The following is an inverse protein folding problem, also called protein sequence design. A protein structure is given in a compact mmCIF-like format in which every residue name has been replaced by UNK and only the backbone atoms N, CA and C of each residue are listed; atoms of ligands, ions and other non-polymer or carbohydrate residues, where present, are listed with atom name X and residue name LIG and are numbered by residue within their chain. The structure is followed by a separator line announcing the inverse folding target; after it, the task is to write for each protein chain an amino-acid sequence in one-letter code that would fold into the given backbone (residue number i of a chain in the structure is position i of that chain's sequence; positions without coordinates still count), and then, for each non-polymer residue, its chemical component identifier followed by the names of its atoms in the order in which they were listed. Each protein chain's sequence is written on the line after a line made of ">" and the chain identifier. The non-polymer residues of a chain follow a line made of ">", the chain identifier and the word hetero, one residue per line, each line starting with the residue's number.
data_IF_723897096428
#
_entry.id   IF_723897096428
#
_cell.length_a   1.000
_cell.length_b   1.000
_cell.length_c   1.000
_cell.angle_alpha   90.00
_cell.angle_beta   90.00
_cell.angle_gamma   90.00
#
_symmetry.space_group_name_H-M   'P 1'
#
loop_
_entity.id
_entity.type
_entity.pdbx_description
1 polymer ?
#
# COMPACT_ATOMS: atom_id res chain seq x y z
N UNK A 1 22.58 -20.46 1.92
CA UNK A 1 22.22 -21.98 0.89
C UNK A 1 21.07 -20.80 0.53
N UNK A 2 20.85 -20.34 -0.80
CA UNK A 2 19.52 -19.36 -1.75
C UNK A 2 18.84 -21.04 -1.88
N UNK A 3 17.79 -20.93 -1.53
CA UNK A 3 17.01 -21.64 -2.35
C UNK A 3 16.21 -20.66 -3.36
N UNK A 4 16.58 -21.09 -4.65
CA UNK A 4 16.32 -20.31 -5.45
C UNK A 4 14.41 -21.26 -5.72
N UNK A 5 13.20 -20.58 -5.86
CA UNK A 5 12.09 -20.97 -6.00
C UNK A 5 12.03 -21.35 -7.51
N UNK A 6 12.25 -22.42 -8.03
CA UNK A 6 11.91 -23.16 -9.08
C UNK A 6 10.58 -22.98 -9.18
N UNK A 7 10.06 -22.08 -9.76
CA UNK A 7 9.20 -21.78 -10.18
C UNK A 7 8.74 -23.28 -11.52
N UNK A 8 8.52 -24.13 -11.43
CA UNK A 8 8.05 -25.02 -12.17
C UNK A 8 7.32 -24.57 -13.14
N UNK A 9 7.33 -24.04 -14.34
CA UNK A 9 6.48 -23.83 -15.64
C UNK A 9 5.64 -24.78 -15.92
N UNK A 10 4.42 -24.38 -15.64
CA UNK A 10 3.02 -25.80 -16.23
C UNK A 10 2.68 -24.26 -17.42
N UNK A 11 3.19 -25.02 -18.80
CA UNK A 11 2.84 -24.16 -19.90
C UNK A 11 1.58 -24.76 -20.18
N UNK A 12 0.53 -23.49 -19.98
CA UNK A 12 -1.20 -23.49 -20.27
C UNK A 12 -1.18 -22.41 -20.70
N UNK A 13 -1.19 -22.26 -21.87
CA UNK A 13 -1.75 -21.08 -22.65
C UNK A 13 -3.19 -20.53 -22.84
N UNK A 14 -3.48 -19.83 -21.50
CA UNK A 14 -4.77 -19.30 -21.77
C UNK A 14 -4.76 -18.04 -21.85
N UNK A 15 -5.36 -17.23 -22.99
CA UNK A 15 -5.94 -15.89 -23.24
C UNK A 15 -6.86 -15.49 -22.91
N UNK A 16 -6.89 -15.00 -21.80
CA UNK A 16 -7.95 -14.76 -21.40
C UNK A 16 -8.48 -12.94 -21.38
N UNK A 17 -9.11 -12.78 -23.24
CA UNK A 17 -9.87 -11.97 -23.46
C UNK A 17 -11.06 -11.58 -22.07
N UNK A 18 -11.13 -10.16 -21.93
CA UNK A 18 -11.75 -9.58 -20.18
C UNK A 18 -13.06 -9.40 -21.81
N UNK A 19 -14.13 -9.81 -22.11
CA UNK A 19 -15.53 -9.51 -22.73
C UNK A 19 -16.41 -9.71 -21.71
N UNK A 20 -17.30 -9.40 -20.77
CA UNK A 20 -18.55 -9.71 -20.51
C UNK A 20 -19.20 -10.29 -21.21
N UNK A 21 -19.59 -11.76 -21.24
CA UNK A 21 -20.90 -12.29 -21.76
C UNK A 21 -21.19 -13.46 -20.62
N UNK A 22 -22.28 -13.40 -20.31
CA UNK A 22 -22.52 -14.38 -19.43
C UNK A 22 -23.03 -15.78 -20.53
N UNK A 23 -22.09 -16.43 -20.37
CA UNK A 23 -22.25 -17.97 -20.93
C UNK A 23 -21.37 -18.88 -19.88
N UNK A 24 -22.55 -20.10 -19.40
CA UNK A 24 -22.89 -21.04 -18.69
C UNK A 24 -21.30 -22.18 -19.03
N UNK A 25 -20.21 -22.04 -18.66
CA UNK A 25 -19.13 -23.18 -19.78
C UNK A 25 -19.38 -24.31 -18.29
N UNK A 26 -19.99 -25.41 -18.84
CA UNK A 26 -19.33 -26.34 -18.44
C UNK A 26 -18.39 -26.50 -17.31
N UNK A 27 -17.56 -26.78 -16.14
CA UNK A 27 -16.89 -27.93 -15.29
C UNK A 27 -15.44 -28.70 -16.05
N UNK A 28 -14.59 -26.83 -16.28
CA UNK A 28 -13.17 -27.68 -15.68
C UNK A 28 -12.95 -27.00 -14.26
N UNK A 29 -12.54 -28.37 -13.32
CA UNK A 29 -11.71 -27.50 -12.19
C UNK A 29 -10.84 -27.16 -12.90
N UNK A 30 -10.34 -26.03 -12.82
CA UNK A 30 -9.22 -25.22 -12.33
C UNK A 30 -8.17 -25.12 -11.83
N UNK A 31 -7.50 -25.96 -11.54
CA UNK A 31 -6.46 -26.42 -10.29
C UNK A 31 -5.90 -25.18 -9.74
N UNK A 32 -6.36 -24.93 -8.32
CA UNK A 32 -5.41 -23.95 -7.79
C UNK A 32 -3.99 -23.93 -7.83
N UNK A 33 -3.28 -22.16 -8.15
CA UNK A 33 -2.04 -22.24 -8.08
C UNK A 33 -1.58 -20.93 -8.83
N UNK A 34 -0.22 -21.06 -8.77
CA UNK A 34 -0.05 -19.49 -9.35
C UNK A 34 -0.14 -19.27 -10.81
N UNK A 35 0.02 -18.18 -11.48
CA UNK A 35 -0.28 -18.06 -12.78
C UNK A 35 0.70 -16.41 -12.59
N UNK A 36 1.10 -16.64 -14.30
CA UNK A 36 1.83 -14.98 -14.82
C UNK A 36 1.05 -15.01 -16.20
N UNK A 37 0.90 -13.46 -15.79
CA UNK A 37 0.07 -12.61 -16.59
C UNK A 37 1.03 -12.28 -17.88
N UNK A 38 1.01 -13.14 -19.38
CA UNK A 38 1.82 -13.01 -20.20
C UNK A 38 1.74 -11.58 -20.74
N UNK A 39 0.75 -10.48 -20.68
CA UNK A 39 1.04 -8.89 -21.37
C UNK A 39 1.59 -8.21 -20.19
N UNK A 40 0.94 -8.07 -18.78
CA UNK A 40 1.40 -7.56 -17.81
C UNK A 40 3.15 -7.89 -16.80
N UNK A 41 3.12 -9.41 -17.27
CA UNK A 41 4.09 -10.08 -16.82
C UNK A 41 3.68 -10.25 -15.23
N UNK A 42 2.86 -9.79 -14.56
CA UNK A 42 2.50 -10.13 -12.83
C UNK A 42 2.02 -11.54 -12.68
N UNK A 43 2.03 -11.65 -11.17
CA UNK A 43 1.60 -12.61 -11.24
C UNK A 43 0.15 -12.90 -10.39
N UNK A 44 -0.71 -13.57 -10.33
CA UNK A 44 -1.87 -14.09 -9.78
C UNK A 44 -1.77 -15.24 -9.48
N UNK A 45 -3.15 -15.47 -8.33
CA UNK A 45 -3.33 -17.03 -7.87
C UNK A 45 -4.69 -17.30 -8.17
N UNK A 46 -5.02 -18.51 -8.57
CA UNK A 46 -6.07 -19.08 -8.89
C UNK A 46 -6.39 -19.82 -7.60
N UNK A 47 -7.68 -19.95 -7.07
CA UNK A 47 -8.56 -21.04 -6.19
C UNK A 47 -9.02 -22.00 -6.78
N UNK A 48 -9.64 -23.31 -5.98
CA UNK A 48 -10.34 -24.34 -6.40
C UNK A 48 -11.54 -24.13 -7.16
N UNK A 49 -12.50 -23.55 -6.79
CA UNK A 49 -13.52 -22.63 -7.30
C UNK A 49 -13.28 -21.88 -8.62
N UNK A 50 -12.71 -21.60 -9.19
CA UNK A 50 -12.04 -20.56 -10.47
C UNK A 50 -12.38 -19.44 -9.91
N UNK A 51 -12.27 -18.75 -9.07
CA UNK A 51 -11.69 -17.68 -8.17
C UNK A 51 -10.53 -17.11 -8.10
N UNK A 52 -10.13 -15.94 -8.01
CA UNK A 52 -8.45 -15.85 -7.30
C UNK A 52 -8.35 -14.38 -6.59
N UNK A 53 -7.75 -14.58 -5.81
CA UNK A 53 -7.60 -13.35 -4.35
C UNK A 53 -7.16 -11.83 -5.05
N UNK A 54 -7.65 -11.39 -3.98
CA UNK A 54 -7.79 -9.44 -4.75
C UNK A 54 -8.06 -8.78 -3.31
N UNK A 55 -7.29 -7.40 -3.30
CA UNK A 55 -7.69 -6.57 -2.22
C UNK A 55 -7.34 -7.48 -0.87
N UNK A 56 -6.40 -8.70 -0.65
CA UNK A 56 -6.34 -9.09 0.64
C UNK A 56 -4.59 -10.05 0.68
N UNK A 57 -4.61 -10.25 1.79
CA UNK A 57 -3.60 -11.09 2.48
C UNK A 57 -3.74 -12.47 2.40
N UNK A 58 -2.93 -13.46 1.85
CA UNK A 58 -3.45 -15.06 1.44
C UNK A 58 -2.06 -15.81 1.81
N UNK A 59 -1.94 -16.69 3.25
CA UNK A 59 -1.26 -17.51 3.46
C UNK A 59 -1.16 -18.41 2.16
N UNK A 60 -0.17 -18.86 1.56
CA UNK A 60 -0.11 -19.67 0.53
C UNK A 60 1.67 -20.48 0.38
N UNK A 61 0.62 -21.97 0.88
CA UNK A 61 1.60 -22.82 0.69
C UNK A 61 2.21 -23.48 -1.10
N UNK A 62 2.97 -22.89 -1.68
CA UNK A 62 2.97 -22.50 -3.09
C UNK A 62 4.14 -23.67 -3.82
N UNK A 63 4.63 -24.32 -3.02
CA UNK A 63 5.88 -25.24 -3.56
C UNK A 63 5.40 -26.71 -2.44
N UNK A 64 4.27 -26.61 -1.98
CA UNK A 64 4.24 -28.06 -0.68
C UNK A 64 4.89 -28.76 0.18
N UNK A 65 5.61 -27.40 0.79
CA UNK A 65 6.68 -27.95 1.98
C UNK A 65 5.88 -28.01 3.16
N UNK A 66 4.91 -27.45 3.21
CA UNK A 66 3.99 -27.52 4.91
C UNK A 66 4.19 -26.79 5.17
N UNK A 67 4.69 -25.36 4.79
CA UNK A 67 5.04 -24.02 4.72
C UNK A 67 4.65 -23.23 4.62
N UNK A 68 3.75 -21.78 4.77
CA UNK A 68 2.87 -21.06 3.92
C UNK A 68 3.49 -20.15 4.25
N UNK A 69 4.15 -18.92 3.13
CA UNK A 69 4.26 -17.56 3.06
C UNK A 69 3.03 -16.57 3.27
N UNK A 70 3.37 -15.70 3.25
CA UNK A 70 2.12 -14.60 3.17
C UNK A 70 2.30 -13.69 1.74
N UNK A 71 1.44 -13.67 0.65
CA UNK A 71 1.28 -12.66 0.02
C UNK A 71 0.18 -12.00 -0.22
N UNK A 72 0.01 -10.65 -0.19
CA UNK A 72 -0.79 -9.31 -1.39
C UNK A 72 -1.21 -9.80 -2.37
N UNK A 73 -2.30 -9.51 -2.88
CA UNK A 73 -3.28 -9.23 -4.00
C UNK A 73 -3.38 -8.10 -4.31
N UNK A 74 -3.51 -7.04 -5.33
CA UNK A 74 -3.87 -5.84 -5.41
C UNK A 74 -5.54 -5.98 -6.00
N UNK A 75 -6.34 -4.56 -6.03
CA UNK A 75 -7.95 -5.17 -6.57
C UNK A 75 -8.28 -5.77 -7.93
N UNK A 76 -6.81 -5.58 -8.82
CA UNK A 76 -6.69 -6.45 -10.11
C UNK A 76 -6.76 -8.08 -9.19
N UNK A 77 -5.75 -8.15 -8.66
CA UNK A 77 -5.64 -9.90 -8.48
C UNK A 77 -4.07 -10.04 -8.53
N UNK A 78 -3.44 -9.07 -8.55
CA UNK A 78 -2.37 -9.17 -8.76
C UNK A 78 -1.09 -9.09 -7.74
N UNK A 79 -0.29 -10.06 -7.51
CA UNK A 79 0.59 -9.96 -6.57
C UNK A 79 1.46 -8.77 -6.64
N UNK A 80 1.37 -8.38 -5.33
CA UNK A 80 2.62 -7.03 -5.17
C UNK A 80 4.10 -7.69 -4.56
N UNK A 81 4.85 -7.35 -5.06
CA UNK A 81 6.25 -7.83 -5.59
C UNK A 81 7.40 -6.56 -5.42
N UNK A 82 8.71 -6.91 -4.12
CA UNK A 82 9.41 -5.71 -4.14
C UNK A 82 9.13 -4.61 -3.39
N UNK A 83 7.84 -4.51 -2.99
CA UNK A 83 7.09 -3.12 -2.87
C UNK A 83 6.79 -3.30 -1.45
N UNK A 84 5.93 -1.90 -0.85
CA UNK A 84 5.21 -2.23 0.14
C UNK A 84 3.66 -1.77 0.08
N UNK A 85 2.58 -2.89 0.41
CA UNK A 85 1.24 -2.94 0.42
C UNK A 85 0.54 -1.75 0.84
N UNK A 86 -0.24 -1.39 0.01
CA UNK A 86 -1.42 -0.35 0.49
C UNK A 86 -1.69 -0.19 2.37
N UNK A 87 -1.58 -1.46 3.17
CA UNK A 87 -1.53 -1.43 4.53
C UNK A 87 -0.06 -1.08 5.10
N UNK A 88 1.26 -1.21 4.28
CA UNK A 88 1.92 -0.63 4.99
C UNK A 88 3.21 -1.96 5.21
N UNK A 89 3.00 -3.05 4.57
CA UNK A 89 3.75 -4.44 5.19
C UNK A 89 4.72 -4.06 3.87
N UNK A 90 6.03 -4.54 3.86
CA UNK A 90 6.97 -5.08 3.42
C UNK A 90 6.90 -6.71 2.16
N UNK A 91 6.71 -6.39 1.14
CA UNK A 91 6.78 -7.64 0.50
C UNK A 91 8.18 -7.81 -0.24
N UNK A 92 8.79 -8.89 -0.07
CA UNK A 92 10.59 -8.57 -1.73
C UNK A 92 10.39 -9.31 -2.88
N UNK A 93 11.17 -9.30 -3.68
CA UNK A 93 10.75 -10.02 -5.34
C UNK A 93 10.00 -10.84 -5.39
N UNK A 94 9.80 -12.30 -4.35
CA UNK A 94 9.06 -13.24 -4.91
C UNK A 94 7.40 -12.69 -4.19
N UNK A 95 7.31 -11.43 -3.75
CA UNK A 95 6.18 -11.37 -3.21
C UNK A 95 5.64 -11.53 -1.90
N UNK A 96 6.78 -12.06 -1.21
CA UNK A 96 6.33 -12.75 0.29
C UNK A 96 6.81 -11.91 1.27
N UNK A 97 5.98 -11.56 2.24
CA UNK A 97 5.39 -10.50 3.52
C UNK A 97 7.53 -10.96 4.18
N UNK A 98 7.98 -9.84 4.38
CA UNK A 98 8.87 -9.53 5.52
C UNK A 98 8.75 -8.66 6.48
N UNK A 99 9.38 -8.88 7.77
CA UNK A 99 9.76 -8.27 8.72
C UNK A 99 11.23 -8.31 8.97
N UNK A 100 11.88 -7.38 8.94
CA UNK A 100 13.23 -6.79 9.11
C UNK A 100 14.35 -7.62 8.09
N UNK A 101 13.99 -7.49 6.54
CA UNK A 101 14.05 -8.45 5.39
C UNK A 101 13.74 -10.12 5.72
N UNK A 102 13.16 -10.58 6.84
CA UNK A 102 13.09 -11.64 7.25
C UNK A 102 11.63 -12.21 6.63
N UNK A 103 11.71 -13.43 5.85
CA UNK A 103 10.30 -13.93 5.45
C UNK A 103 9.37 -14.58 6.45
N UNK A 104 8.29 -13.85 6.42
CA UNK A 104 7.45 -14.54 7.53
C UNK A 104 6.68 -15.60 6.52
N UNK A 105 6.83 -16.99 7.49
CA UNK A 105 6.24 -17.98 7.33
C UNK A 105 5.16 -19.03 8.28
N UNK A 106 4.38 -19.51 8.07
CA UNK A 106 3.46 -20.79 8.85
C UNK A 106 3.52 -21.83 8.66
N UNK A 107 3.00 -22.95 9.58
CA UNK A 107 2.81 -23.88 9.10
C UNK A 107 1.57 -24.40 8.69
N UNK A 108 1.04 -24.91 7.68
CA UNK A 108 -0.13 -25.24 6.87
C UNK A 108 -0.79 -25.94 8.51
N UNK A 109 -0.30 -26.77 9.04
CA UNK A 109 -1.80 -26.99 10.03
C UNK A 109 -1.92 -26.73 11.18
N UNK A 110 -0.95 -24.38 11.43
CA UNK A 110 -1.39 -24.32 12.28
C UNK A 110 -2.48 -23.07 11.72
N UNK A 111 -2.54 -23.20 10.25
CA UNK A 111 -3.83 -22.10 9.77
C UNK A 111 -4.73 -23.13 9.60
N UNK A 112 -4.91 -24.43 9.48
CA UNK A 112 -6.24 -25.26 9.69
C UNK A 112 -6.79 -24.50 10.93
N UNK A 113 -6.12 -24.84 12.50
CA UNK A 113 -6.64 -24.68 13.19
C UNK A 113 -7.24 -23.19 13.83
N UNK A 114 -6.58 -22.57 13.22
CA UNK A 114 -6.96 -20.96 13.55
C UNK A 114 -8.66 -20.48 12.74
N UNK A 115 -8.82 -21.46 11.15
CA UNK A 115 -10.07 -21.03 10.55
C UNK A 115 -10.60 -22.37 11.45
N UNK A 116 -10.52 -23.37 11.97
CA UNK A 116 -11.63 -23.92 13.37
C UNK A 116 -12.31 -22.80 13.74
N UNK A 117 -11.68 -21.83 14.49
CA UNK A 117 -11.51 -21.42 15.66
C UNK A 117 -12.74 -20.08 15.29
N UNK A 118 -13.06 -19.62 14.05
CA UNK A 118 -13.43 -18.53 13.37
C UNK A 118 -14.99 -18.59 13.16
N UNK A 119 -15.14 -19.71 13.25
CA UNK A 119 -16.41 -20.38 12.71
C UNK A 119 -17.82 -20.08 13.84
N UNK A 120 -17.49 -19.11 15.23
CA UNK A 120 -18.72 -18.56 16.10
C UNK A 120 -18.74 -17.44 16.66
N UNK A 121 -18.32 -16.14 15.51
CA UNK A 121 -18.64 -15.21 16.08
C UNK A 121 -19.77 -13.91 15.17
N UNK A 122 -20.67 -13.47 15.62
CA UNK A 122 -21.54 -12.67 15.02
C UNK A 122 -21.20 -11.67 14.35
N UNK A 123 -21.37 -11.39 13.08
CA UNK A 123 -21.03 -10.17 12.30
C UNK A 123 -22.00 -9.27 12.68
N UNK A 124 -21.22 -8.58 13.77
CA UNK A 124 -21.05 -7.15 14.18
C UNK A 124 -21.45 -6.18 13.59
N UNK A 125 -22.53 -5.46 12.94
CA UNK A 125 -22.12 -4.57 12.24
C UNK A 125 -21.31 -3.67 11.73
N UNK A 126 -21.04 -2.93 10.27
CA UNK A 126 -20.11 -2.24 9.88
C UNK A 126 -20.25 -0.60 10.18
N UNK A 127 -20.04 -0.16 11.71
CA UNK A 127 -19.86 0.26 12.26
C UNK A 127 -18.41 1.48 12.56
N UNK A 128 -18.38 2.53 11.89
CA UNK A 128 -17.58 3.77 11.83
C UNK A 128 -15.85 3.48 12.85
N UNK A 129 -15.59 2.37 12.62
CA UNK A 129 -13.88 1.86 13.09
C UNK A 129 -13.23 2.99 12.56
N UNK A 130 -13.35 3.43 11.39
CA UNK A 130 -12.81 3.96 10.42
C UNK A 130 -12.38 5.27 11.01
N UNK A 131 -13.08 6.03 11.40
CA UNK A 131 -12.91 7.61 11.31
C UNK A 131 -12.84 7.67 13.18
N UNK A 132 -12.95 6.85 14.16
CA UNK A 132 -12.65 6.65 15.54
C UNK A 132 -10.90 6.73 15.16
N UNK A 133 -10.95 5.19 14.50
CA UNK A 133 -9.55 5.07 14.55
C UNK A 133 -8.39 5.99 14.01
N UNK A 134 -9.01 6.99 12.66
CA UNK A 134 -8.40 8.17 12.00
C UNK A 134 -8.34 8.99 13.13
N UNK A 135 -9.07 9.46 14.23
CA UNK A 135 -9.14 10.41 15.27
C UNK A 135 -7.97 10.27 15.81
N UNK A 136 -7.73 8.96 16.46
CA UNK A 136 -6.71 8.37 17.60
C UNK A 136 -5.26 8.10 17.24
N UNK A 137 -5.24 8.26 15.53
CA UNK A 137 -3.90 7.84 14.85
C UNK A 137 -3.22 9.04 14.51
N UNK A 138 -4.50 10.31 14.28
CA UNK A 138 -3.85 11.30 13.05
C UNK A 138 -2.22 11.74 13.81
N UNK A 139 -2.28 12.29 14.82
CA UNK A 139 -0.64 12.65 15.13
C UNK A 139 0.22 11.95 15.37
N UNK A 140 0.05 10.52 15.38
CA UNK A 140 0.58 9.38 15.40
C UNK A 140 1.86 9.37 14.20
N UNK A 141 0.51 9.00 13.29
CA UNK A 141 0.82 9.07 11.82
C UNK A 141 1.81 10.61 10.58
N UNK A 142 1.29 11.31 11.49
CA UNK A 142 1.64 12.66 10.31
C UNK A 142 2.86 12.81 11.28
N UNK A 143 3.65 12.83 12.73
CA UNK A 143 4.71 12.11 13.29
C UNK A 143 5.68 11.20 12.40
N UNK A 144 5.14 9.93 12.85
CA UNK A 144 5.71 8.81 11.83
C UNK A 144 6.50 8.94 10.12
N UNK A 145 5.39 9.66 9.35
CA UNK A 145 5.67 10.14 7.68
C UNK A 145 6.68 11.14 8.06
N UNK A 146 6.72 12.46 8.97
CA UNK A 146 7.87 13.51 9.10
C UNK A 146 9.38 12.51 9.63
N UNK A 147 9.25 11.29 10.83
CA UNK A 147 10.60 10.47 11.27
C UNK A 147 10.69 10.08 9.93
N UNK A 148 9.67 9.12 9.02
CA UNK A 148 10.52 8.02 8.04
C UNK A 148 11.29 9.30 7.03
N UNK A 149 10.68 10.20 6.56
CA UNK A 149 11.08 11.50 5.58
C UNK A 149 12.75 11.50 6.24
N UNK A 150 12.58 12.07 7.48
CA UNK A 150 14.17 12.48 8.55
C UNK A 150 14.78 11.32 8.53
N UNK A 151 14.60 9.93 8.60
CA UNK A 151 15.52 8.61 8.61
C UNK A 151 15.90 8.66 7.05
N UNK A 152 15.09 8.69 6.04
CA UNK A 152 15.62 8.81 5.00
C UNK A 152 16.87 9.55 4.60
N UNK A 153 16.48 10.90 4.79
CA UNK A 153 17.40 12.49 4.80
C UNK A 153 19.00 11.80 5.16
N UNK A 154 18.71 11.16 6.32
CA UNK A 154 20.12 10.99 6.75
C UNK A 154 20.45 9.59 6.61
N UNK A 155 20.12 8.89 6.15
CA UNK A 155 20.77 8.35 4.64
C UNK A 155 21.58 8.78 3.71
N UNK A 156 20.93 9.53 3.30
CA UNK A 156 21.75 10.38 1.81
C UNK A 156 22.72 11.50 2.66
N UNK A 157 22.59 12.01 3.76
CA UNK A 157 23.69 12.85 4.65
C UNK A 157 22.71 14.45 4.11
N UNK A 158 21.51 14.09 4.36
CA UNK A 158 20.70 15.29 4.49
C UNK A 158 20.27 16.03 5.66
N UNK A 159 20.04 17.32 5.64
CA UNK A 159 19.83 17.42 7.05
C UNK A 159 18.21 17.16 7.42
N UNK A 160 18.23 16.44 8.60
CA UNK A 160 16.46 16.91 9.28
C UNK A 160 15.91 17.97 9.01
N UNK A 161 14.80 17.65 8.88
CA UNK A 161 13.45 18.61 8.85
C UNK A 161 12.53 19.05 9.95
N UNK A 162 13.08 20.02 10.10
CA UNK A 162 12.52 20.80 11.52
C UNK A 162 10.20 20.44 11.20
N UNK A 163 10.14 19.87 12.38
CA UNK A 163 8.53 19.90 12.25
C UNK A 163 8.16 21.25 12.46
N UNK A 164 7.40 22.13 11.97
CA UNK A 164 6.58 23.31 12.33
C UNK A 164 5.11 23.82 12.10
N UNK A 165 4.72 23.64 12.68
CA UNK A 165 3.15 23.68 13.05
C UNK A 165 2.18 24.42 12.52
N UNK A 166 2.70 25.39 11.88
CA UNK A 166 2.06 26.34 11.11
C UNK A 166 2.02 25.34 9.19
N UNK A 167 2.83 24.92 8.90
CA UNK A 167 2.82 24.11 7.94
C UNK A 167 2.03 22.42 8.19
N UNK A 168 1.82 22.27 9.84
CA UNK A 168 1.13 21.09 10.44
C UNK A 168 -0.46 21.49 9.81
N UNK A 169 -0.60 22.54 10.22
CA UNK A 169 -2.13 22.76 10.16
C UNK A 169 -2.08 23.21 8.88
N UNK A 170 -1.52 23.73 8.17
CA UNK A 170 -1.92 23.95 6.29
C UNK A 170 -2.14 22.62 5.36
N UNK A 171 -0.96 21.72 5.91
CA UNK A 171 -1.03 20.48 5.52
C UNK A 171 -2.53 19.98 5.60
N UNK A 172 -2.61 19.90 6.90
CA UNK A 172 -4.07 19.52 7.30
C UNK A 172 -5.44 20.02 6.31
N UNK A 173 -4.83 21.38 6.07
CA UNK A 173 -6.10 21.82 5.49
C UNK A 173 -5.97 21.15 3.91
N UNK A 174 -4.36 20.96 3.62
CA UNK A 174 -4.05 20.84 2.10
C UNK A 174 -4.89 19.11 1.96
N UNK A 175 -4.26 18.23 3.11
CA UNK A 175 -4.88 16.59 3.50
C UNK A 175 -6.33 16.62 2.74
N UNK A 176 -7.66 18.05 3.27
CA UNK A 176 -9.02 17.79 3.17
C UNK A 176 -8.85 18.19 1.81
N UNK A 177 -8.65 19.41 1.54
CA UNK A 177 -8.89 20.00 -0.01
C UNK A 177 -8.65 18.81 -1.33
N UNK A 178 -7.49 18.03 -1.02
CA UNK A 178 -6.83 17.10 -1.69
C UNK A 178 -7.89 15.97 -2.23
N UNK A 179 -8.58 15.72 -0.84
CA UNK A 179 -9.82 14.78 -1.25
C UNK A 179 -11.40 15.29 -2.25
N UNK A 180 -11.22 16.69 -1.99
CA UNK A 180 -12.48 17.24 -3.14
C UNK A 180 -11.75 17.13 -4.79
N UNK A 181 -10.40 17.86 -4.84
CA UNK A 181 -9.86 17.96 -5.78
C UNK A 181 -8.64 17.42 -6.00
N UNK A 182 -7.79 15.97 -6.40
CA UNK A 182 -6.40 15.72 -6.17
C UNK A 182 -5.98 16.39 -6.87
N UNK A 183 -5.44 17.47 -6.73
CA UNK A 183 -4.09 18.66 -7.26
C UNK A 183 -3.46 18.98 -6.46
N UNK A 184 -2.18 19.44 -6.90
CA UNK A 184 -1.63 20.24 -6.50
C UNK A 184 -2.42 22.03 -6.71
N UNK A 185 -3.39 22.15 -7.20
CA UNK A 185 -4.36 23.57 -7.67
C UNK A 185 -5.29 23.23 -6.50
N UNK A 186 -5.79 24.43 -5.82
CA UNK A 186 -6.60 23.96 -4.21
C UNK A 186 -8.13 24.26 -5.15
N UNK A 187 -9.10 23.95 -4.46
CA UNK A 187 -10.59 24.11 -4.86
C UNK A 187 -10.97 25.61 -4.86
N UNK A 188 -11.40 25.54 -4.98
CA UNK A 188 -12.22 27.76 -5.41
C UNK A 188 -11.26 28.15 -6.16
N UNK A 189 -9.73 28.37 -6.18
CA UNK A 189 -9.19 29.13 -6.46
C UNK A 189 -8.31 29.15 -7.68
N UNK A 190 -7.96 27.38 -8.12
CA UNK A 190 -7.38 26.79 -9.09
C UNK A 190 -5.93 26.75 -8.95
N UNK A 191 -5.55 27.70 -8.00
CA UNK A 191 -4.03 28.20 -7.96
C UNK A 191 -3.25 26.95 -6.87
N UNK A 192 -2.06 26.60 -6.61
CA UNK A 192 -1.40 25.59 -5.98
C UNK A 192 -0.87 26.50 -4.63
N UNK A 193 -0.56 26.15 -3.59
CA UNK A 193 -0.02 26.79 -2.69
C UNK A 193 1.53 27.30 -2.88
N UNK A 194 1.60 28.70 -2.72
CA UNK A 194 2.79 29.69 -3.19
C UNK A 194 3.81 29.77 -2.23
N UNK A 195 4.40 29.79 -2.82
CA UNK A 195 5.80 30.57 -1.70
C UNK A 195 5.71 31.99 -1.16
N UNK A 196 4.66 32.40 -1.22
CA UNK A 196 4.10 33.69 -0.52
C UNK A 196 3.13 33.32 1.01
N UNK A 197 3.28 31.97 0.65
CA UNK A 197 2.73 31.22 2.17
C UNK A 197 3.70 30.51 2.74
N UNK A 198 5.13 31.05 2.30
CA UNK A 198 6.09 30.14 2.97
C UNK A 198 6.63 28.57 2.66
N UNK A 199 5.55 28.14 1.35
CA UNK A 199 5.91 26.95 0.83
C UNK A 199 6.61 26.75 -0.06
N UNK A 200 7.50 25.76 -0.14
CA UNK A 200 8.66 25.70 -1.12
C UNK A 200 8.41 24.41 -1.68
N UNK A 201 7.60 23.76 -1.89
CA UNK A 201 7.38 22.52 -2.15
C UNK A 201 6.28 21.35 -1.43
N UNK A 202 5.49 20.69 -2.03
CA UNK A 202 4.43 19.96 -1.56
C UNK A 202 4.59 19.18 -2.63
N UNK A 203 4.01 17.53 -1.50
CA UNK A 203 3.65 16.24 -1.76
C UNK A 203 2.88 16.18 -2.20
N UNK A 204 2.00 15.10 -2.57
CA UNK A 204 0.70 14.38 -2.40
C UNK A 204 0.42 13.06 -2.46
N UNK A 205 -0.30 12.49 -1.97
CA UNK A 205 -0.72 10.77 -2.31
C UNK A 205 -2.34 10.80 -1.80
N UNK A 206 -2.57 9.19 -2.22
CA UNK A 206 -4.02 8.71 -1.70
C UNK A 206 -4.38 7.98 -1.49
N UNK A 207 -5.37 7.49 -1.22
CA UNK A 207 -5.78 5.88 -1.27
C UNK A 207 -4.84 4.97 -0.41
N UNK A 208 -3.56 5.53 0.61
CA UNK A 208 -2.62 4.54 1.30
C UNK A 208 -3.32 4.73 2.80
N UNK A 209 -3.06 4.09 3.41
CA UNK A 209 -3.76 3.52 4.85
C UNK A 209 -2.74 4.01 5.62
N UNK A 210 -1.39 4.04 5.52
CA UNK A 210 -0.37 4.12 6.79
C UNK A 210 0.84 4.85 6.32
N UNK A 211 1.34 5.36 7.44
CA UNK A 211 2.88 6.28 6.81
C UNK A 211 3.62 5.52 6.05
N UNK A 212 4.01 4.03 6.35
CA UNK A 212 5.32 3.99 5.52
C UNK A 212 4.87 3.12 3.61
N UNK A 213 3.68 3.12 3.44
CA UNK A 213 2.69 3.26 2.43
C UNK A 213 2.77 4.18 1.74
N UNK A 214 2.79 5.38 2.22
CA UNK A 214 2.77 7.06 1.93
C UNK A 214 4.33 6.85 1.32
N UNK A 215 5.15 6.80 2.34
CA UNK A 215 6.50 7.36 2.18
C UNK A 215 7.12 6.39 1.39
N UNK A 216 7.05 5.31 1.49
CA UNK A 216 7.17 4.52 -0.07
C UNK A 216 6.87 4.84 -1.71
N UNK A 217 5.75 5.38 -1.68
CA UNK A 217 5.03 5.49 -2.85
C UNK A 217 5.56 7.04 -3.27
N UNK A 218 6.14 7.73 -2.31
CA UNK A 218 6.72 9.63 -2.47
C UNK A 218 8.60 8.97 -2.77
N UNK A 219 8.85 7.97 -2.37
CA UNK A 219 10.68 7.76 -2.68
C UNK A 219 10.63 7.04 -4.42
N UNK A 220 9.56 6.52 -4.85
CA UNK A 220 9.37 5.60 -5.79
C UNK A 220 9.06 6.40 -6.72
N UNK A 221 8.34 7.48 -6.58
CA UNK A 221 8.31 8.69 -8.16
C UNK A 221 9.15 9.42 -8.20
N UNK A 222 9.83 9.81 -9.32
CA UNK A 222 11.28 10.73 -9.24
C UNK A 222 10.92 11.87 -8.47
N UNK A 223 9.82 12.87 -8.83
CA UNK A 223 9.51 14.07 -8.92
C UNK A 223 9.27 14.10 -7.35
N UNK A 224 8.40 13.08 -6.71
CA UNK A 224 8.38 13.61 -5.28
C UNK A 224 9.50 13.19 -4.41
N UNK A 225 10.20 12.16 -4.68
CA UNK A 225 11.22 11.89 -4.42
C UNK A 225 12.61 12.69 -4.32
N UNK A 226 12.50 13.47 -5.14
CA UNK A 226 13.31 15.21 -5.64
C UNK A 226 13.04 16.23 -4.53
N UNK A 227 12.07 16.09 -4.21
CA UNK A 227 11.66 16.70 -2.91
C UNK A 227 11.62 16.17 -1.54
N UNK A 228 11.69 15.54 -1.53
CA UNK A 228 11.76 14.42 0.10
C UNK A 228 13.63 14.78 0.15
N UNK A 229 14.29 15.07 -0.88
CA UNK A 229 15.91 15.03 -0.84
C UNK A 229 16.42 16.18 -1.20
N UNK A 230 15.52 17.30 -1.41
CA UNK A 230 15.69 18.88 -1.54
C UNK A 230 16.38 19.34 -0.28
N UNK A 231 18.30 19.47 -0.34
CA UNK A 231 18.61 19.92 0.61
C UNK A 231 18.50 21.24 0.98
N UNK A 232 17.69 22.23 0.78
CA UNK A 232 17.46 23.36 1.47
C UNK A 232 16.45 23.81 2.11
N UNK A 233 15.58 22.59 1.79
CA UNK A 233 14.26 22.79 3.13
C UNK A 233 14.91 22.23 4.67
N UNK A 234 13.96 23.10 5.28
CA UNK A 234 14.41 23.28 7.06
C UNK A 234 13.52 22.80 7.57
N UNK A 235 12.15 22.43 6.97
CA UNK A 235 11.26 22.79 7.89
C UNK A 235 9.58 21.74 6.70
N UNK A 236 9.26 20.96 8.24
CA UNK A 236 7.87 20.25 7.12
C UNK A 236 6.69 20.66 8.30
N UNK A 237 5.80 20.45 7.46
CA UNK A 237 4.27 19.72 7.81
C UNK A 237 3.46 19.03 7.30
N UNK A 238 2.86 18.10 7.76
CA UNK A 238 2.43 16.77 7.55
C UNK A 238 0.89 16.89 7.44
N UNK A 239 -0.26 16.69 6.68
CA UNK A 239 -1.36 16.51 6.81
C UNK A 239 -1.71 15.09 6.63
N UNK A 240 -2.60 14.75 7.32
CA UNK A 240 -3.27 12.91 7.10
C UNK A 240 -4.94 13.41 7.48
N UNK A 241 -5.46 13.15 5.84
CA UNK A 241 -7.36 12.84 6.00
C UNK A 241 -7.70 11.78 5.71
N UNK A 242 -9.20 11.32 6.24
CA UNK A 242 -9.99 9.98 5.90
C UNK A 242 -11.21 10.81 6.01
N UNK A 243 -12.03 10.10 4.81
CA UNK A 243 -12.98 10.69 4.05
C UNK A 243 -13.69 9.86 5.06
N UNK A 244 -15.46 10.38 4.78
CA UNK A 244 -16.24 9.03 5.43
C UNK A 244 -16.56 7.91 5.29
N UNK A 245 -15.96 7.65 3.83
CA UNK A 245 -15.88 6.40 3.22
C UNK A 245 -14.43 5.62 3.37
N UNK A 246 -14.07 6.17 3.85
CA UNK A 246 -12.57 5.65 4.80
C UNK A 246 -11.58 5.96 3.48
N UNK A 247 -11.59 6.64 2.55
CA UNK A 247 -10.58 6.92 1.86
C UNK A 247 -9.37 7.66 2.18
N UNK A 248 -8.13 7.64 2.49
CA UNK A 248 -7.42 8.29 2.62
C UNK A 248 -6.17 9.58 1.94
N UNK A 249 -5.75 10.39 2.38
CA UNK A 249 -5.25 11.48 1.32
C UNK A 249 -3.94 12.32 2.67
N UNK A 250 -3.03 12.40 2.08
CA UNK A 250 -1.42 12.40 2.83
C UNK A 250 -0.91 13.78 1.46
N UNK A 251 -0.74 14.97 2.81
CA UNK A 251 0.44 15.92 2.20
C UNK A 251 1.56 16.14 3.03
N UNK A 252 2.67 16.48 2.52
CA UNK A 252 3.94 17.33 3.28
C UNK A 252 3.95 18.48 2.22
N UNK A 253 4.25 19.37 2.82
CA UNK A 253 4.55 20.86 2.61
C UNK A 253 5.90 21.26 3.35
N UNK A 254 6.91 21.92 2.50
CA UNK A 254 7.98 21.92 2.62
C UNK A 254 7.94 23.38 2.92
N UNK A 255 9.32 24.05 3.77
CA UNK A 255 9.93 25.13 3.79
C UNK A 255 11.16 25.36 3.79
N UNK A 256 11.73 26.13 3.46
CA UNK A 256 13.54 26.93 3.58
C UNK A 256 13.39 27.48 4.97
#
# INVERSE_FOLDING_TARGET
>A
MKNRFSKKQIAGTVMAVFLSLSSTISGFAQDSGWHKDEMTKRWWYSVSDGTFYKSSWQWIDGNGDGIAECYYFDSDGYLYTDWITPDGFTVNADGAWTVDNIVQQRKVQELNVEQSKVSTTPVLGINDTSQEEYLSNKEAYRDEVLRLVNRYRKKLGKPALEKDENLQDLAQIRAEEISELYSHARPGTGEPLHWQDGINGEVIMRLVKIPDGAFSAWTHSKGHDKLLKEKSFKRAGVGYYVTEDGKQYWVILFAI
#
